data_IF_047640492077
#
_entry.id   IF_047640492077
#
_cell.length_a   1.000
_cell.length_b   1.000
_cell.length_c   1.000
_cell.angle_alpha   90.00
_cell.angle_beta   90.00
_cell.angle_gamma   90.00
#
_symmetry.space_group_name_H-M   'P 1'
#
loop_
_entity.id
_entity.type
_entity.pdbx_description
1 polymer ?
#
# COMPACT_ATOMS: atom_id res chain seq x y z
N UNK A 1 5.97 7.13 10.95
CA UNK A 1 5.49 6.04 11.34
C UNK A 1 4.36 6.19 11.64
N UNK A 2 3.26 5.40 11.07
CA UNK A 2 1.69 5.42 11.04
C UNK A 2 1.57 4.86 12.70
N UNK A 3 0.45 5.00 12.75
CA UNK A 3 -0.13 4.89 14.40
C UNK A 3 -1.91 4.74 14.08
N UNK A 4 -2.41 3.71 15.40
CA UNK A 4 -3.97 3.96 14.81
C UNK A 4 -4.44 4.98 15.40
N UNK A 5 -5.28 5.04 14.62
CA UNK A 5 -6.52 6.33 14.81
C UNK A 5 -6.08 7.25 13.64
N UNK A 6 -4.47 7.40 12.92
CA UNK A 6 -4.24 8.35 11.89
C UNK A 6 -5.32 7.94 10.87
N UNK A 7 -5.62 9.09 10.37
CA UNK A 7 -6.11 8.97 8.87
C UNK A 7 -5.43 9.80 7.89
N UNK A 8 -5.93 9.20 7.08
CA UNK A 8 -5.17 9.66 5.40
C UNK A 8 -5.89 9.99 4.50
N UNK A 9 -6.13 11.14 3.25
CA UNK A 9 -7.30 11.28 2.32
C UNK A 9 -6.31 11.80 1.25
N UNK A 10 -6.83 10.90 0.33
CA UNK A 10 -6.68 11.07 -1.46
C UNK A 10 -7.58 11.66 -2.00
N UNK A 11 -6.86 12.67 -2.26
CA UNK A 11 -7.79 13.88 -3.32
C UNK A 11 -8.15 13.31 -4.40
N UNK A 12 -7.02 12.33 -5.10
CA UNK A 12 -7.15 12.20 -6.46
C UNK A 12 -8.07 10.81 -6.81
N UNK A 13 -7.81 10.12 -5.33
CA UNK A 13 -8.35 8.47 -5.82
C UNK A 13 -9.83 8.32 -4.98
N UNK A 14 -10.11 8.94 -4.25
CA UNK A 14 -11.67 8.88 -3.29
C UNK A 14 -10.94 8.61 -2.27
N UNK A 15 -10.01 7.61 -1.92
CA UNK A 15 -9.71 7.23 -0.69
C UNK A 15 -9.40 8.06 0.59
N UNK A 16 -9.99 7.27 1.63
CA UNK A 16 -10.22 7.47 3.07
C UNK A 16 -9.47 6.79 4.00
N UNK A 17 -8.22 6.27 4.57
CA UNK A 17 -7.74 5.44 5.29
C UNK A 17 -7.66 5.66 6.60
N UNK A 18 -8.56 4.74 7.40
CA UNK A 18 -8.28 5.24 8.87
C UNK A 18 -7.04 3.88 9.45
N UNK A 19 -6.20 3.96 9.89
CA UNK A 19 -5.18 2.91 10.48
C UNK A 19 -6.57 2.62 11.63
N UNK A 20 -6.66 0.94 11.69
CA UNK A 20 -7.41 0.60 12.91
C UNK A 20 -6.01 -0.20 13.90
N UNK A 21 -4.98 -0.90 13.15
CA UNK A 21 -3.93 -1.39 13.53
C UNK A 21 -2.92 -1.46 12.54
N UNK A 22 -1.67 -0.98 13.15
CA UNK A 22 -0.29 -1.02 12.39
C UNK A 22 0.14 -2.03 12.38
N UNK A 23 1.66 -2.14 11.94
CA UNK A 23 2.06 -3.55 12.11
C UNK A 23 3.12 -3.38 13.62
N UNK A 24 3.22 -1.80 14.05
CA UNK A 24 4.17 -2.04 15.62
C UNK A 24 3.04 -2.42 16.78
N UNK A 25 1.48 -2.52 16.40
CA UNK A 25 0.65 -3.18 17.06
C UNK A 25 0.19 -4.68 17.22
N UNK A 26 0.72 -4.96 15.88
CA UNK A 26 0.35 -6.64 15.76
C UNK A 26 1.82 -7.24 15.65
N UNK A 27 3.31 -6.88 16.12
CA UNK A 27 4.30 -7.11 15.80
C UNK A 27 4.58 -7.67 14.76
N UNK A 28 4.00 -7.27 13.19
CA UNK A 28 3.96 -6.87 11.53
C UNK A 28 3.46 -8.39 11.00
N UNK A 29 2.55 -9.16 12.07
CA UNK A 29 1.63 -10.12 11.50
C UNK A 29 0.38 -9.49 10.35
N UNK A 30 0.08 -8.64 10.72
CA UNK A 30 -1.26 -8.01 10.00
C UNK A 30 -1.18 -6.56 9.86
N UNK A 31 -1.99 -5.72 9.32
CA UNK A 31 -2.04 -4.15 9.37
C UNK A 31 -3.75 -4.33 9.09
N UNK A 32 -4.54 -3.38 9.48
CA UNK A 32 -5.77 -3.27 9.37
C UNK A 32 -6.57 -1.74 9.47
N UNK A 33 -7.34 -1.69 8.43
CA UNK A 33 -7.21 -0.04 8.03
C UNK A 33 -9.03 -0.33 7.73
N UNK A 34 -9.77 0.80 7.87
CA UNK A 34 -10.97 1.42 7.28
C UNK A 34 -10.86 2.15 6.19
N UNK A 35 -10.98 1.70 5.41
CA UNK A 35 -11.39 2.03 3.92
C UNK A 35 -12.71 2.72 3.56
N UNK A 36 -12.42 4.00 3.68
CA UNK A 36 -13.97 4.82 2.84
C UNK A 36 -13.70 5.16 1.36
N UNK A 37 -14.28 4.73 0.65
CA UNK A 37 -14.12 5.40 -0.58
C UNK A 37 -15.35 6.37 -1.12
N UNK A 38 -15.03 7.75 -1.25
CA UNK A 38 -16.15 8.39 -2.40
C UNK A 38 -17.10 7.35 -3.32
N UNK A 39 -17.86 8.17 -3.81
CA UNK A 39 -18.56 7.80 -5.28
C UNK A 39 -17.43 7.77 -6.36
N UNK A 40 -17.87 7.14 -7.02
CA UNK A 40 -15.99 6.83 -8.40
C UNK A 40 -14.95 6.10 -7.73
N UNK A 41 -14.65 6.55 -6.33
CA UNK A 41 -13.58 6.48 -5.71
C UNK A 41 -12.89 4.96 -6.13
N UNK A 42 -11.45 4.52 -6.14
CA UNK A 42 -11.16 3.06 -7.16
C UNK A 42 -9.27 3.29 -6.99
N UNK A 43 -9.27 2.15 -6.44
CA UNK A 43 -7.41 2.31 -6.22
C UNK A 43 -6.92 2.48 -7.48
N UNK A 44 -5.66 3.17 -7.17
CA UNK A 44 -4.80 3.98 -8.36
C UNK A 44 -3.56 2.70 -9.08
N UNK A 45 -4.53 1.75 -10.02
CA UNK A 45 -4.33 0.68 -10.60
C UNK A 45 -4.48 -0.44 -10.45
N UNK A 46 -4.50 -1.59 -11.69
CA UNK A 46 -4.80 -2.51 -11.03
C UNK A 46 -3.13 -2.98 -10.62
N UNK A 47 -2.81 -3.77 -9.89
CA UNK A 47 -2.15 -4.51 -8.71
C UNK A 47 -2.00 -5.84 -8.76
N UNK A 48 -0.62 -5.96 -7.67
CA UNK A 48 -0.49 -7.31 -7.07
C UNK A 48 -0.01 -7.14 -5.64
N UNK A 49 -0.47 -7.92 -5.22
CA UNK A 49 0.49 -7.87 -3.85
C UNK A 49 1.46 -9.25 -3.74
N UNK A 50 2.91 -9.17 -4.61
CA UNK A 50 3.25 -11.14 -4.11
C UNK A 50 3.64 -11.70 -3.02
N UNK A 51 3.28 -11.26 -1.96
CA UNK A 51 3.38 -11.81 -0.81
C UNK A 51 2.50 -11.68 0.51
N UNK A 52 1.44 -10.19 0.17
CA UNK A 52 0.39 -10.02 0.93
C UNK A 52 -1.07 -10.74 0.31
N UNK A 53 -1.58 -11.18 1.43
CA UNK A 53 -3.31 -12.21 1.14
C UNK A 53 -4.05 -10.22 1.67
N UNK A 54 -5.27 -9.82 0.77
CA UNK A 54 -6.20 -8.79 1.23
C UNK A 54 -7.17 -9.58 1.39
N UNK A 55 -8.14 -9.02 2.85
CA UNK A 55 -9.68 -9.44 3.14
C UNK A 55 -10.04 -8.21 2.76
N UNK A 56 -11.34 -7.87 2.32
CA UNK A 56 -11.95 -6.70 2.56
C UNK A 56 -13.58 -6.92 2.72
N UNK A 57 -13.76 -6.49 4.08
CA UNK A 57 -15.12 -7.08 4.74
C UNK A 57 -15.76 -5.49 4.12
N UNK A 58 -17.00 -5.35 3.64
CA UNK A 58 -17.56 -4.26 3.18
C UNK A 58 -18.40 -4.02 4.28
N UNK A 59 -18.35 -3.08 4.78
CA UNK A 59 -19.18 -2.76 5.98
C UNK A 59 -20.84 -1.63 5.66
N UNK A 60 -20.34 -1.18 4.66
CA UNK A 60 -21.38 -0.23 3.67
C UNK A 60 -21.11 0.03 2.44
N UNK A 61 -22.37 0.27 1.75
CA UNK A 61 -21.91 0.51 0.01
C UNK A 61 -22.21 -0.46 -0.56
N UNK A 62 -21.54 0.02 -2.30
CA UNK A 62 -21.03 -1.25 -2.92
C UNK A 62 -19.81 -1.05 -3.57
N UNK A 63 -19.33 -2.49 -3.32
CA UNK A 63 -17.68 -2.59 -4.12
C UNK A 63 -17.61 -3.56 -5.15
N UNK A 64 -16.96 -3.08 -6.51
CA UNK A 64 -17.06 -3.70 -7.62
C UNK A 64 -15.39 -4.08 -7.28
N UNK A 65 -15.22 -5.04 -8.00
CA UNK A 65 -13.66 -5.62 -7.11
C UNK A 65 -13.29 -6.95 -9.27
N UNK A 66 -12.07 -6.17 -9.29
CA UNK A 66 -11.69 -7.01 -10.67
C UNK A 66 -10.43 -7.98 -9.52
N UNK A 67 -11.12 -9.02 -9.92
CA UNK A 67 -9.72 -9.91 -9.00
C UNK A 67 -9.64 -11.64 -10.21
N UNK A 68 -8.51 -11.41 -10.27
CA UNK A 68 -7.58 -11.92 -11.90
C UNK A 68 -8.68 -11.60 -12.95
N UNK A 69 -9.42 -13.06 -13.44
CA UNK A 69 -10.21 -12.94 -14.32
C UNK A 69 -11.52 -13.00 -14.20
N UNK A 70 -11.82 -12.50 -13.07
CA UNK A 70 -13.95 -12.58 -12.58
C UNK A 70 -13.69 -10.79 -11.91
N UNK A 71 -15.16 -10.84 -12.17
CA UNK A 71 -15.52 -9.39 -11.63
C UNK A 71 -16.55 -10.04 -10.75
N UNK A 72 -16.60 -8.90 -9.16
CA UNK A 72 -17.41 -9.29 -7.95
C UNK A 72 -17.87 -7.99 -7.89
N UNK A 73 -19.65 -8.17 -7.86
CA UNK A 73 -19.96 -6.87 -6.91
C UNK A 73 -19.76 -7.13 -5.57
N UNK A 74 -19.62 -6.44 -4.28
CA UNK A 74 -20.39 -6.71 -2.71
C UNK A 74 -21.13 -5.92 -2.37
N UNK A 75 -21.67 -6.39 -1.62
CA UNK A 75 -22.44 -5.25 -0.77
C UNK A 75 -22.29 -5.88 0.84
N UNK A 76 -22.58 -4.37 1.01
CA UNK A 76 -22.64 -4.63 2.71
C UNK A 76 -23.01 -6.11 3.48
N UNK A 77 -22.03 -6.37 4.36
CA UNK A 77 -21.85 -8.01 4.73
C UNK A 77 -21.16 -8.80 4.22
N UNK A 78 -20.80 -8.55 2.99
CA UNK A 78 -19.87 -9.72 2.01
C UNK A 78 -18.60 -9.48 2.34
N UNK A 79 -18.07 -10.17 2.31
CA UNK A 79 -16.30 -10.42 1.82
C UNK A 79 -15.90 -10.83 1.24
N UNK A 80 -14.74 -10.18 0.62
CA UNK A 80 -13.73 -11.18 -0.72
C UNK A 80 -12.47 -10.64 -0.83
N UNK A 81 -11.88 -12.03 -0.82
CA UNK A 81 -10.90 -12.42 -0.16
C UNK A 81 -9.60 -12.09 -1.28
N UNK A 82 -8.70 -11.79 -1.48
CA UNK A 82 -7.79 -11.74 -2.73
C UNK A 82 -6.17 -12.16 -2.06
N UNK A 83 -5.99 -13.45 -2.51
CA UNK A 83 -5.09 -14.26 -1.95
C UNK A 83 -3.36 -13.83 -2.57
N UNK A 84 -2.57 -13.71 -2.26
CA UNK A 84 -1.54 -13.51 -2.52
C UNK A 84 -1.07 -13.79 -4.17
N UNK A 85 -0.89 -13.12 -4.57
CA UNK A 85 0.17 -13.02 -6.42
C UNK A 85 -1.34 -13.13 -7.59
N UNK A 86 -2.72 -12.59 -6.61
CA UNK A 86 -3.73 -12.29 -7.59
C UNK A 86 -3.67 -11.21 -7.93
N UNK A 87 -3.87 -11.13 -9.18
CA UNK A 87 -3.91 -9.46 -9.95
C UNK A 87 -5.65 -9.17 -9.80
N UNK A 88 -5.60 -7.59 -9.17
CA UNK A 88 -7.04 -7.12 -8.64
C UNK A 88 -6.75 -5.71 -8.42
N UNK A 89 -8.17 -4.94 -8.49
CA UNK A 89 -8.33 -3.98 -8.32
C UNK A 89 -10.08 -3.69 -7.95
N UNK A 90 -9.96 -2.76 -6.98
CA UNK A 90 -11.51 -2.27 -6.81
C UNK A 90 -11.83 -1.16 -6.88
N UNK A 91 -12.91 -0.93 -6.56
CA UNK A 91 -13.54 0.71 -7.01
C UNK A 91 -15.06 0.71 -6.02
N UNK A 92 -15.46 1.58 -5.41
CA UNK A 92 -16.69 1.95 -5.31
C UNK A 92 -17.82 2.19 -6.30
N UNK A 93 -18.60 0.83 -6.53
CA UNK A 93 -19.87 1.02 -7.74
C UNK A 93 -21.30 1.48 -7.40
N UNK A 94 -21.10 2.39 -6.12
CA UNK A 94 -22.81 2.86 -5.51
C UNK A 94 -22.82 4.06 -6.28
N UNK A 95 -23.91 5.26 -5.59
CA UNK A 95 -23.71 6.08 -6.11
C UNK A 95 -23.47 7.15 -4.71
N UNK A 96 -23.60 6.85 -3.39
CA UNK A 96 -22.95 6.76 -2.31
C UNK A 96 -21.61 6.20 -1.50
N UNK A 97 -21.19 6.97 -0.48
CA UNK A 97 -19.72 6.12 -0.07
C UNK A 97 -19.68 5.16 0.44
N UNK A 98 -18.60 4.20 0.17
CA UNK A 98 -18.55 2.66 0.44
C UNK A 98 -17.65 2.97 2.07
N UNK A 99 -18.02 1.64 2.72
CA UNK A 99 -16.99 1.61 3.86
C UNK A 99 -16.57 0.23 3.96
N UNK A 100 -15.29 -0.03 3.83
CA UNK A 100 -14.43 -1.25 4.06
C UNK A 100 -13.58 -1.60 5.15
N UNK A 101 -13.75 -3.05 5.71
CA UNK A 101 -12.60 -2.61 6.98
C UNK A 101 -11.84 -3.72 5.79
N UNK A 102 -10.31 -3.23 6.22
CA UNK A 102 -9.42 -4.13 5.24
C UNK A 102 -8.37 -4.51 6.29
N UNK A 103 -8.18 -5.80 5.68
CA UNK A 103 -6.88 -6.59 6.62
C UNK A 103 -5.79 -6.98 5.45
N UNK A 104 -4.50 -6.92 6.14
CA UNK A 104 -3.37 -6.98 5.07
C UNK A 104 -2.66 -7.89 5.40
N UNK A 105 -2.01 -9.11 5.09
CA UNK A 105 -1.42 -9.88 6.20
C UNK A 105 0.06 -10.61 5.17
N UNK A 106 1.12 -10.67 5.56
CA UNK A 106 1.72 -9.98 6.22
C UNK A 106 1.76 -8.19 6.27
N UNK A 107 2.18 -7.51 6.80
CA UNK A 107 2.01 -6.26 7.38
C UNK A 107 2.81 -5.41 6.71
N UNK A 108 3.85 -6.06 6.63
CA UNK A 108 5.36 -5.28 5.28
C UNK A 108 4.72 -3.97 5.72
N UNK A 109 5.90 -3.02 4.48
CA UNK A 109 5.81 -1.90 5.28
C UNK A 109 4.47 -0.94 4.43
N UNK A 110 3.28 -1.92 4.47
CA UNK A 110 2.12 -1.23 4.13
C UNK A 110 1.91 -0.02 4.02
N UNK A 111 1.98 0.63 5.44
CA UNK A 111 1.15 1.93 6.13
C UNK A 111 2.28 3.18 5.70
N UNK A 112 3.26 3.04 4.97
CA UNK A 112 4.33 3.83 4.53
C UNK A 112 4.30 3.82 3.40
N UNK A 113 3.44 3.03 2.49
CA UNK A 113 2.96 2.92 1.06
C UNK A 113 2.05 3.77 0.80
N UNK A 114 0.76 3.27 1.66
CA UNK A 114 -0.36 4.03 1.69
C UNK A 114 -0.01 5.62 1.93
N UNK A 115 1.27 5.88 2.61
CA UNK A 115 1.40 7.43 3.03
C UNK A 115 2.09 8.17 1.99
N UNK A 116 2.77 7.54 1.14
CA UNK A 116 3.48 7.92 0.20
C UNK A 116 2.73 8.29 -1.34
N UNK A 117 1.66 7.03 -1.85
CA UNK A 117 0.69 7.41 -2.53
C UNK A 117 -0.21 8.81 -2.68
N UNK A 118 -0.48 8.72 -1.24
CA UNK A 118 -1.32 10.20 -0.44
C UNK A 118 -0.21 10.60 -0.42
N UNK A 119 0.44 11.13 -0.20
CA UNK A 119 1.73 12.44 -0.04
C UNK A 119 1.88 12.68 -1.92
N UNK A 120 2.29 11.91 -2.51
CA UNK A 120 2.15 12.25 -4.26
C UNK A 120 0.88 12.65 -4.80
N UNK A 121 0.17 12.43 -4.12
CA UNK A 121 -1.47 12.63 -4.92
C UNK A 121 -1.41 14.22 -4.51
N UNK A 122 -1.33 14.46 -2.79
CA UNK A 122 -1.50 15.75 -2.54
C UNK A 122 -0.68 17.12 -2.80
N UNK A 123 0.43 16.37 -3.14
CA UNK A 123 1.30 16.93 -4.28
C UNK A 123 1.70 17.29 -5.79
N UNK A 124 0.23 16.53 -6.39
CA UNK A 124 -0.07 16.96 -7.68
C UNK A 124 0.70 16.16 -8.13
N UNK A 125 1.42 14.93 -7.95
CA UNK A 125 2.43 14.62 -9.16
C UNK A 125 2.56 13.21 -9.20
N UNK A 126 0.57 12.84 -9.46
CA UNK A 126 -0.14 11.94 -10.13
C UNK A 126 -0.68 12.06 -11.41
N UNK A 127 -1.01 11.68 -12.17
CA UNK A 127 -2.23 11.55 -13.16
C UNK A 127 -3.37 11.62 -12.70
N UNK A 128 -4.31 11.95 -13.62
CA UNK A 128 -5.86 12.06 -12.87
C UNK A 128 -6.61 10.53 -12.87
N UNK A 129 -5.75 9.36 -13.45
CA UNK A 129 -6.06 8.35 -12.45
C UNK A 129 -5.23 7.89 -11.32
N UNK A 130 -5.13 8.31 -10.37
CA UNK A 130 -3.90 8.17 -9.10
C UNK A 130 -2.80 7.60 -9.12
N UNK A 131 -2.78 7.41 -10.54
CA UNK A 131 -1.23 6.85 -10.63
C UNK A 131 0.05 7.75 -10.59
N UNK A 132 0.87 7.55 -9.83
CA UNK A 132 2.25 8.42 -10.08
C UNK A 132 2.75 8.43 -11.42
N UNK A 133 3.51 9.95 -11.39
CA UNK A 133 4.51 10.33 -12.90
C UNK A 133 5.53 9.28 -12.90
N UNK A 134 5.80 8.89 -14.08
CA UNK A 134 6.89 8.39 -14.85
C UNK A 134 8.13 7.98 -13.54
N UNK A 135 8.57 9.27 -13.44
CA UNK A 135 10.02 9.39 -12.53
C UNK A 135 9.50 8.85 -11.21
N UNK A 136 8.09 9.09 -10.18
CA UNK A 136 7.45 8.92 -9.08
C UNK A 136 7.49 7.34 -9.31
N UNK A 137 6.63 7.01 -10.26
CA UNK A 137 6.75 5.45 -10.00
C UNK A 137 7.38 4.68 -10.01
N UNK A 138 8.70 5.33 -10.94
CA UNK A 138 9.78 4.40 -11.31
C UNK A 138 10.69 4.26 -9.97
N UNK A 139 10.83 5.02 -8.68
CA UNK A 139 10.83 5.43 -7.36
C UNK A 139 10.40 4.75 -6.17
N UNK A 140 8.97 4.67 -6.24
CA UNK A 140 7.93 3.81 -5.47
C UNK A 140 7.94 2.57 -6.19
N UNK A 141 7.94 1.88 -7.09
CA UNK A 141 7.84 0.24 -7.54
C UNK A 141 9.01 -0.13 -7.09
N UNK A 142 10.49 0.52 -7.02
CA UNK A 142 11.77 -0.09 -6.44
C UNK A 142 11.31 -0.09 -4.99
N UNK A 143 10.70 1.28 -4.40
CA UNK A 143 11.08 1.21 -2.74
C UNK A 143 9.66 0.35 -2.56
N UNK A 144 8.63 -0.23 -2.59
CA UNK A 144 8.11 -0.84 -2.54
C UNK A 144 7.54 -2.50 -3.16
N UNK A 145 8.46 -3.06 -3.55
CA UNK A 145 8.32 -4.12 -4.29
C UNK A 145 8.18 -5.32 -3.72
N UNK A 146 8.18 -5.32 -2.55
CA UNK A 146 8.13 -6.32 -1.68
C UNK A 146 6.27 -6.69 -1.25
N UNK A 147 5.39 -5.25 -1.23
CA UNK A 147 3.98 -4.74 -1.23
C UNK A 147 3.45 -5.17 -2.48
N UNK A 148 3.74 -4.46 -3.88
CA UNK A 148 3.29 -4.19 -4.70
C UNK A 148 3.97 -4.03 -6.07
N UNK A 149 2.98 -4.86 -6.95
CA UNK A 149 4.02 -5.01 -8.24
C UNK A 149 2.89 -4.68 -9.49
N UNK A 150 3.69 -4.32 -11.06
CA UNK A 150 2.73 -4.23 -12.02
C UNK A 150 2.05 -5.45 -12.13
N UNK A 151 1.02 -5.47 -12.67
CA UNK A 151 0.33 -6.53 -13.10
C UNK A 151 0.65 -7.44 -14.26
N UNK A 152 1.08 -8.44 -14.35
CA UNK A 152 1.18 -9.17 -15.69
C UNK A 152 2.32 -9.03 -16.44
N UNK A 153 3.30 -8.12 -16.06
CA UNK A 153 4.75 -7.79 -16.40
C UNK A 153 6.31 -8.98 -15.44
N UNK A 154 6.61 -9.45 -16.24
CA UNK A 154 7.49 -10.24 -14.60
C UNK A 154 8.62 -8.98 -14.23
N UNK A 155 8.63 -9.53 -13.08
CA UNK A 155 9.32 -7.98 -11.97
C UNK A 155 11.08 -7.76 -12.78
N UNK A 156 11.56 -9.06 -13.68
CA UNK A 156 12.65 -8.16 -13.88
C UNK A 156 12.82 -7.35 -15.23
N UNK A 157 11.58 -7.25 -16.31
CA UNK A 157 11.32 -6.12 -17.45
C UNK A 157 10.76 -5.19 -16.47
N UNK A 158 10.00 -4.92 -15.47
CA UNK A 158 9.54 -4.23 -15.14
C UNK A 158 11.07 -3.46 -14.84
N UNK A 159 11.90 -3.78 -13.86
CA UNK A 159 13.05 -3.63 -13.48
C UNK A 159 13.98 -2.60 -14.35
N UNK A 160 13.77 -3.68 -15.53
CA UNK A 160 14.91 -3.20 -16.39
C UNK A 160 14.35 -1.65 -17.22
N UNK A 161 12.88 -1.85 -17.28
CA UNK A 161 12.42 -0.39 -18.11
C UNK A 161 12.64 0.77 -16.93
N UNK A 162 12.12 0.22 -15.73
CA UNK A 162 12.23 1.59 -14.43
C UNK A 162 13.58 1.39 -13.65
N UNK A 163 14.67 0.96 -14.13
CA UNK A 163 15.90 1.46 -13.87
C UNK A 163 16.65 2.86 -14.23
N UNK A 164 16.65 2.64 -15.57
CA UNK A 164 16.69 4.16 -16.14
C UNK A 164 16.25 5.47 -15.52
N UNK A 165 14.60 5.41 -15.13
CA UNK A 165 14.08 6.24 -14.63
C UNK A 165 14.32 6.58 -13.32
N UNK A 166 14.64 5.59 -12.75
CA UNK A 166 14.86 5.67 -11.00
C UNK A 166 16.52 6.42 -11.21
N UNK A 167 17.35 6.16 -12.03
CA UNK A 167 18.45 6.59 -11.85
C UNK A 167 18.65 8.33 -12.22
N UNK A 168 17.56 8.71 -13.72
CA UNK A 168 17.35 9.92 -13.54
C UNK A 168 16.83 10.54 -12.31
N UNK A 169 15.95 10.23 -11.67
CA UNK A 169 15.03 10.75 -10.65
C UNK A 169 15.97 11.10 -9.38
N UNK A 170 16.73 10.07 -9.08
CA UNK A 170 17.69 9.79 -8.34
C UNK A 170 18.61 11.67 -7.99
N UNK A 171 19.22 11.24 -9.45
CA UNK A 171 19.94 12.77 -9.92
C UNK A 171 19.00 13.70 -10.12
N UNK A 172 17.83 14.38 -10.04
CA UNK A 172 17.03 15.05 -9.46
C UNK A 172 16.88 15.25 -8.27
N UNK A 173 17.20 14.35 -7.22
CA UNK A 173 17.02 14.84 -6.04
C UNK A 173 15.68 13.99 -5.25
N UNK A 174 15.02 13.29 -6.37
CA UNK A 174 13.60 13.10 -6.17
C UNK A 174 13.49 11.61 -4.88
N UNK A 175 14.73 11.17 -4.70
CA UNK A 175 14.69 10.17 -4.16
C UNK A 175 14.56 10.51 -2.50
N UNK A 176 15.41 11.55 -1.75
CA UNK A 176 15.37 12.26 -0.32
C UNK A 176 14.03 12.07 -0.37
N UNK A 177 12.92 12.62 -0.85
CA UNK A 177 11.19 11.94 -0.26
C UNK A 177 10.99 10.51 0.46
N UNK A 178 11.34 9.61 -0.52
CA UNK A 178 11.60 8.08 -0.05
C UNK A 178 12.28 7.72 0.91
N UNK A 179 13.50 9.05 1.33
CA UNK A 179 14.61 8.40 2.26
C UNK A 179 13.72 8.72 3.68
N UNK A 180 13.03 9.34 3.92
CA UNK A 180 12.23 10.22 4.97
C UNK A 180 11.54 8.71 5.47
N UNK A 181 10.73 8.06 4.79
CA UNK A 181 9.48 7.24 5.35
C UNK A 181 10.47 5.90 5.69
N UNK A 182 11.17 5.32 5.28
CA UNK A 182 11.94 4.17 6.24
C UNK A 182 12.46 4.21 7.66
N UNK A 183 11.86 3.63 8.13
CA UNK A 183 12.73 3.78 9.57
C UNK A 183 13.82 3.04 9.82
N UNK A 184 14.89 4.05 10.09
CA UNK A 184 16.25 3.63 11.13
C UNK A 184 16.10 1.74 11.56
N UNK A 185 15.71 0.52 11.02
CA UNK A 185 16.40 -0.48 11.48
C UNK A 185 16.63 0.07 12.90
N UNK A 186 16.90 -0.20 13.82
CA UNK A 186 16.88 0.13 15.19
C UNK A 186 18.40 -1.36 15.06
N UNK A 187 18.99 -0.88 14.79
CA UNK A 187 20.43 -2.07 14.32
C UNK A 187 21.01 -1.88 16.08
N UNK A 188 20.82 -3.28 16.30
CA UNK A 188 21.28 -3.68 17.66
C UNK A 188 22.44 -3.19 18.44
N UNK A 189 22.51 -2.32 19.15
CA UNK A 189 23.18 -1.78 20.09
C UNK A 189 23.49 -2.96 20.38
N UNK A 190 24.14 -4.13 19.71
CA UNK A 190 25.32 -4.61 20.92
C UNK A 190 26.33 -3.68 21.30
N UNK A 191 25.59 -3.57 22.86
CA UNK A 191 26.76 -3.10 24.08
C UNK A 191 27.78 -3.66 23.99
N UNK A 192 29.01 -3.23 23.85
CA UNK A 192 30.66 -4.30 23.98
C UNK A 192 30.60 -4.84 25.26
N UNK A 193 30.13 -4.07 26.16
CA UNK A 193 30.21 -4.18 27.68
C UNK A 193 29.16 -5.12 28.48
N UNK A 194 28.39 -5.40 27.96
CA UNK A 194 27.36 -6.77 28.92
C UNK A 194 28.44 -7.79 29.17
N UNK A 195 28.77 -8.80 30.34
CA UNK A 195 29.51 -9.74 30.46
C UNK A 195 28.60 -10.87 30.44
N UNK A 196 28.91 -11.84 30.04
CA UNK A 196 27.78 -13.32 29.96
C UNK A 196 27.47 -13.67 31.41
N UNK A 197 25.55 -13.35 31.69
CA UNK A 197 25.29 -13.93 32.94
C UNK A 197 25.67 -15.50 33.01
N UNK A 198 26.48 -15.81 34.15
CA UNK A 198 26.27 -17.02 34.50
C UNK A 198 25.88 -17.44 35.44
N UNK A 199 24.68 -18.61 34.67
CA UNK A 199 23.77 -19.65 35.54
C UNK A 199 24.39 -20.17 36.58
N UNK A 200 23.49 -19.98 37.59
CA UNK A 200 23.56 -21.14 38.66
C UNK A 200 22.41 -22.19 38.63
#
# INVERSE_FOLDING_TARGET
MAYSGQVLDNPISGERITFRKTAADTGGEWLAIDLELSPEGHVPGAHVHPIQEERFEVVMGTMKFRKGLRTITAHAGDTVVVPAGTVHRFMNAGTGPALVRVEVQPALRMEELFEATVALAREGRTMSSGMPYPLELALFMREFDAEVRAPFVPAAAVRAVMAPLAWLARRQGLHLRYARTAPRSPRSRRDPRRPPSRTR
#
